data_IF_682966882956
#
_entry.id   IF_682966882956
#
_cell.length_a   1.000
_cell.length_b   1.000
_cell.length_c   1.000
_cell.angle_alpha   90.00
_cell.angle_beta   90.00
_cell.angle_gamma   90.00
#
_symmetry.space_group_name_H-M   'P 1'
#
loop_
_entity.id
_entity.type
_entity.pdbx_description
1 polymer ?
#
# COMPACT_ATOMS: atom_id res chain seq x y z
N UNK A 1 23.95 -20.09 10.82
CA UNK A 1 23.04 -19.75 12.30
C UNK A 1 22.62 -21.02 12.10
N UNK A 2 22.08 -21.92 13.04
CA UNK A 2 21.04 -22.78 12.86
C UNK A 2 19.55 -22.44 12.64
N UNK A 3 18.73 -22.97 11.60
CA UNK A 3 17.94 -21.58 10.99
C UNK A 3 16.96 -22.51 12.25
N UNK A 4 16.89 -21.84 13.40
CA UNK A 4 15.70 -22.46 14.34
C UNK A 4 14.79 -21.34 14.50
N UNK A 5 13.36 -21.07 14.66
CA UNK A 5 13.14 -19.84 14.85
C UNK A 5 13.75 -19.00 16.27
N UNK A 6 13.63 -17.79 16.20
CA UNK A 6 13.78 -17.31 17.32
C UNK A 6 13.09 -17.02 18.62
N UNK A 7 11.49 -17.38 18.11
CA UNK A 7 11.19 -17.45 19.27
C UNK A 7 10.17 -19.01 19.55
N UNK A 8 9.75 -19.52 20.86
CA UNK A 8 9.28 -20.42 21.14
C UNK A 8 7.89 -20.61 20.63
N UNK A 9 6.98 -21.59 20.57
CA UNK A 9 5.70 -21.57 20.02
C UNK A 9 4.99 -21.76 20.66
N UNK A 10 4.93 -21.82 22.25
CA UNK A 10 3.72 -21.04 22.74
C UNK A 10 3.96 -19.46 23.08
N UNK A 11 5.26 -19.11 22.78
CA UNK A 11 5.30 -17.49 22.36
C UNK A 11 4.55 -16.84 21.15
N UNK A 12 4.72 -17.84 20.31
CA UNK A 12 4.40 -17.28 18.90
C UNK A 12 3.08 -18.10 18.51
N UNK A 13 2.35 -19.06 19.44
CA UNK A 13 1.14 -19.23 19.71
C UNK A 13 0.42 -17.88 20.35
N UNK A 14 0.60 -17.51 21.70
CA UNK A 14 0.03 -16.26 22.21
C UNK A 14 -0.58 -15.08 21.58
N UNK A 15 0.82 -14.93 20.89
CA UNK A 15 1.09 -13.44 19.95
C UNK A 15 0.67 -13.61 18.45
N UNK A 16 0.55 -14.26 17.89
CA UNK A 16 0.36 -14.13 16.37
C UNK A 16 -0.46 -15.51 15.83
N UNK A 17 -0.34 -16.46 16.67
CA UNK A 17 -1.71 -17.58 15.74
C UNK A 17 -2.46 -18.52 16.39
N UNK A 18 -2.85 -18.06 17.32
CA UNK A 18 -3.97 -18.14 18.15
C UNK A 18 -5.25 -18.11 17.75
N UNK A 19 -6.12 -19.37 17.75
CA UNK A 19 -7.72 -19.24 16.89
C UNK A 19 -8.36 -18.04 16.74
N UNK A 20 -8.55 -16.90 17.98
CA UNK A 20 -9.22 -16.01 18.63
C UNK A 20 -9.25 -14.36 17.75
N UNK A 21 -7.64 -14.50 17.89
CA UNK A 21 -6.90 -13.25 17.08
C UNK A 21 -7.01 -13.63 15.73
N UNK A 22 -6.56 -14.79 15.01
CA UNK A 22 -6.30 -15.49 13.58
C UNK A 22 -7.96 -15.01 13.34
N UNK A 23 -8.86 -15.40 13.71
CA UNK A 23 -10.32 -15.23 13.31
C UNK A 23 -10.58 -13.72 12.90
N UNK A 24 -10.29 -12.97 14.14
CA UNK A 24 -10.31 -11.52 13.84
C UNK A 24 -9.94 -11.21 12.85
N UNK A 25 -8.44 -11.11 12.69
CA UNK A 25 -7.53 -10.41 11.81
C UNK A 25 -8.23 -11.05 10.45
N UNK A 26 -8.56 -12.14 10.27
CA UNK A 26 -8.89 -12.64 8.37
C UNK A 26 -10.32 -12.19 8.82
N UNK A 27 -11.47 -11.78 9.44
CA UNK A 27 -12.91 -11.60 9.28
C UNK A 27 -12.22 -10.12 8.98
N UNK A 28 -11.58 -9.26 9.40
CA UNK A 28 -11.00 -7.68 9.44
C UNK A 28 -10.62 -7.60 8.07
N UNK A 29 -9.60 -8.74 7.39
CA UNK A 29 -9.05 -8.43 6.42
C UNK A 29 -9.84 -8.84 5.01
N UNK A 30 -10.69 -9.96 5.07
CA UNK A 30 -11.45 -10.56 4.39
C UNK A 30 -12.94 -10.61 4.41
N UNK A 31 -13.98 -9.99 4.20
CA UNK A 31 -15.38 -9.40 4.47
C UNK A 31 -16.62 -10.73 4.57
N UNK A 32 -15.71 -11.58 3.39
CA UNK A 32 -16.47 -12.86 2.86
C UNK A 32 -16.49 -13.59 4.18
N UNK A 33 -15.34 -14.52 4.40
CA UNK A 33 -14.88 -15.35 6.19
C UNK A 33 -15.95 -14.80 7.49
N UNK A 34 -16.13 -13.68 7.40
CA UNK A 34 -16.86 -12.96 8.76
C UNK A 34 -18.20 -12.90 7.66
N UNK A 35 -18.64 -12.52 6.89
CA UNK A 35 -20.33 -12.54 6.64
C UNK A 35 -20.92 -14.21 6.43
N UNK A 36 -19.81 -15.32 6.07
CA UNK A 36 -19.96 -16.74 6.08
C UNK A 36 -20.39 -17.26 7.33
N UNK A 37 -19.31 -16.52 8.70
CA UNK A 37 -19.13 -16.59 10.20
C UNK A 37 -18.27 -18.06 10.21
N UNK A 38 -16.80 -17.78 9.24
CA UNK A 38 -15.85 -19.02 8.68
C UNK A 38 -15.21 -18.67 10.14
N UNK A 39 -14.58 -19.61 11.00
CA UNK A 39 -13.49 -19.67 11.97
C UNK A 39 -12.63 -20.23 12.24
N UNK A 40 -11.47 -19.95 12.95
CA UNK A 40 -10.03 -20.92 13.09
C UNK A 40 -10.54 -21.95 14.47
N UNK A 41 -10.60 -23.25 15.11
CA UNK A 41 -10.93 -23.71 15.99
C UNK A 41 -9.83 -23.81 16.56
N UNK A 42 -9.11 -24.35 16.04
CA UNK A 42 -7.85 -24.81 16.70
C UNK A 42 -6.69 -25.01 15.26
N UNK A 43 -4.88 -24.58 16.62
CA UNK A 43 -3.88 -24.54 15.60
C UNK A 43 -2.96 -25.49 16.66
N UNK A 44 -1.73 -26.42 15.84
CA UNK A 44 -0.83 -26.34 16.17
C UNK A 44 0.76 -26.30 15.29
N UNK A 45 1.35 -26.44 16.08
CA UNK A 45 2.48 -26.43 14.63
C UNK A 45 2.70 -26.98 13.93
N UNK A 46 2.24 -26.68 12.51
CA UNK A 46 2.30 -27.27 11.26
C UNK A 46 0.57 -27.81 11.39
N UNK A 47 0.04 -27.31 11.82
CA UNK A 47 -1.84 -27.50 11.50
C UNK A 47 -2.57 -26.24 12.26
N UNK A 48 -3.89 -26.89 11.66
CA UNK A 48 -5.32 -25.70 11.49
C UNK A 48 -6.02 -26.84 11.48
N UNK A 49 -7.16 -26.29 12.30
CA UNK A 49 -8.42 -26.71 12.04
C UNK A 49 -9.34 -25.50 12.09
N UNK A 50 -10.10 -25.35 11.47
CA UNK A 50 -11.32 -24.14 11.01
C UNK A 50 -12.50 -24.93 10.69
N UNK A 51 -13.66 -23.94 11.00
CA UNK A 51 -15.09 -24.31 10.93
C UNK A 51 -15.86 -23.72 9.87
N UNK A 52 -16.32 -24.12 8.74
CA UNK A 52 -17.19 -23.27 7.62
C UNK A 52 -18.26 -23.72 8.39
N UNK A 53 -19.84 -22.90 8.89
CA UNK A 53 -20.63 -22.81 9.32
C UNK A 53 -21.80 -22.96 8.28
N UNK A 54 -22.85 -23.92 8.54
CA UNK A 54 -24.10 -23.87 7.63
C UNK A 54 -24.88 -22.96 8.36
N UNK A 55 -24.93 -21.68 7.46
CA UNK A 55 -25.54 -20.29 7.75
C UNK A 55 -26.48 -19.96 6.79
N UNK A 56 -27.15 -18.66 6.60
CA UNK A 56 -28.21 -18.39 5.49
C UNK A 56 -26.92 -17.93 4.46
N UNK A 57 -25.73 -17.23 4.83
CA UNK A 57 -24.83 -16.94 3.73
C UNK A 57 -24.10 -17.54 3.05
N UNK A 58 -23.86 -18.89 3.91
CA UNK A 58 -22.91 -19.88 3.50
C UNK A 58 -24.06 -21.17 2.51
N UNK A 59 -25.55 -20.70 2.33
CA UNK A 59 -26.00 -22.27 2.19
C UNK A 59 -26.98 -21.58 1.17
N UNK A 60 -27.57 -22.35 -0.36
CA UNK A 60 -29.14 -21.94 -1.05
C UNK A 60 -30.11 -22.78 -1.28
N UNK A 61 -30.45 -22.88 -2.14
CA UNK A 61 -31.84 -23.40 -2.54
C UNK A 61 -31.72 -25.04 -3.06
N UNK A 62 -30.50 -25.27 -3.20
CA UNK A 62 -29.89 -26.45 -3.90
C UNK A 62 -28.71 -27.21 -3.03
N UNK A 63 -28.29 -26.57 -1.81
CA UNK A 63 -27.32 -26.97 -1.02
C UNK A 63 -26.51 -26.18 -0.68
N UNK A 64 -25.33 -26.01 -0.01
CA UNK A 64 -24.45 -25.28 -0.06
C UNK A 64 -23.77 -24.86 -0.97
N UNK A 65 -23.44 -23.26 -1.07
CA UNK A 65 -21.84 -22.67 -1.78
C UNK A 65 -21.05 -23.12 -2.02
N UNK A 66 -20.74 -24.82 -2.23
CA UNK A 66 -19.89 -25.71 -1.61
C UNK A 66 -18.41 -25.09 -2.54
N UNK A 67 -18.29 -24.89 -4.08
CA UNK A 67 -17.35 -24.88 -4.90
C UNK A 67 -16.42 -23.81 -4.35
N UNK A 68 -16.60 -22.46 -4.38
CA UNK A 68 -15.85 -21.44 -3.99
C UNK A 68 -15.98 -21.43 -2.25
N UNK A 69 -16.90 -21.35 -1.28
CA UNK A 69 -16.65 -21.41 0.35
C UNK A 69 -15.56 -22.79 0.74
N UNK A 70 -15.60 -23.81 0.14
CA UNK A 70 -15.04 -24.95 1.10
C UNK A 70 -13.95 -24.29 -0.27
N UNK A 71 -13.59 -23.69 -0.90
CA UNK A 71 -12.13 -23.68 -1.67
C UNK A 71 -11.86 -22.47 -1.09
N UNK A 72 -12.40 -21.56 -0.58
CA UNK A 72 -12.00 -20.14 0.53
C UNK A 72 -11.70 -20.80 1.92
N UNK A 73 -12.56 -21.69 1.95
CA UNK A 73 -12.21 -22.07 3.80
C UNK A 73 -10.60 -23.07 3.42
N UNK A 74 -10.65 -23.81 2.52
CA UNK A 74 -9.40 -24.82 2.54
C UNK A 74 -8.26 -23.94 2.12
N UNK A 75 -8.50 -23.07 1.44
CA UNK A 75 -7.23 -21.73 1.39
C UNK A 75 -7.07 -20.99 2.61
N UNK A 76 -7.64 -20.93 3.41
CA UNK A 76 -7.70 -20.10 4.75
C UNK A 76 -7.09 -21.11 5.74
N UNK A 77 -7.43 -22.20 5.70
CA UNK A 77 -6.89 -23.70 6.60
C UNK A 77 -5.69 -23.92 6.65
N UNK A 78 -5.31 -24.61 5.27
CA UNK A 78 -3.61 -24.80 5.03
C UNK A 78 -3.09 -23.06 4.95
N UNK A 79 -2.93 -22.26 4.56
CA UNK A 79 -2.17 -21.13 4.64
C UNK A 79 -2.18 -20.73 6.26
N UNK A 80 -2.91 -20.68 7.05
CA UNK A 80 -2.65 -20.84 8.17
C UNK A 80 -1.67 -22.02 8.78
N UNK A 81 -1.83 -23.44 8.48
CA UNK A 81 -0.99 -24.37 9.07
C UNK A 81 -0.06 -24.29 8.83
N UNK A 82 0.16 -23.41 7.13
CA UNK A 82 1.85 -23.44 6.79
C UNK A 82 2.41 -22.15 8.25
N UNK A 83 1.55 -20.69 7.93
CA UNK A 83 1.91 -20.00 9.00
C UNK A 83 1.99 -19.98 10.29
N UNK A 84 1.86 -21.48 10.86
CA UNK A 84 2.65 -21.70 12.23
C UNK A 84 3.97 -22.43 12.11
N UNK A 85 4.32 -22.70 11.07
CA UNK A 85 5.81 -23.25 10.98
C UNK A 85 6.82 -22.03 10.62
N UNK A 86 5.75 -20.85 10.78
CA UNK A 86 6.94 -19.55 10.24
C UNK A 86 6.92 -19.06 11.52
N UNK A 87 7.56 -19.06 12.82
CA UNK A 87 7.48 -18.66 13.81
C UNK A 87 7.88 -17.11 14.01
N UNK A 88 7.57 -16.61 14.89
CA UNK A 88 7.89 -15.06 14.85
C UNK A 88 8.16 -14.65 13.35
N UNK A 89 7.20 -14.45 12.40
CA UNK A 89 7.69 -14.14 11.32
C UNK A 89 5.83 -13.96 11.14
N UNK A 90 5.48 -12.31 10.81
CA UNK A 90 4.04 -11.79 10.48
C UNK A 90 3.67 -12.36 8.67
N UNK A 91 2.44 -12.18 8.64
CA UNK A 91 1.78 -12.50 7.25
C UNK A 91 1.39 -10.94 6.67
N UNK A 92 2.13 -10.61 5.36
CA UNK A 92 1.38 -9.26 5.20
C UNK A 92 0.25 -9.70 4.77
N UNK A 93 -0.67 -8.29 4.91
CA UNK A 93 -1.44 -7.93 4.80
C UNK A 93 -2.51 -9.32 5.47
N UNK A 94 -2.38 -9.42 6.69
CA UNK A 94 -2.95 -10.01 7.54
C UNK A 94 -2.51 -9.59 8.87
N UNK A 95 -1.34 -9.51 9.61
CA UNK A 95 -0.92 -9.35 10.12
C UNK A 95 -0.19 -7.73 10.54
N UNK A 96 -0.29 -7.02 11.75
CA UNK A 96 0.57 -5.57 11.71
C UNK A 96 1.74 -6.36 11.28
N UNK A 97 3.10 -5.78 10.66
CA UNK A 97 4.10 -6.19 10.15
C UNK A 97 4.81 -5.14 8.94
N UNK A 98 6.09 -5.21 8.61
CA UNK A 98 6.57 -4.25 7.55
C UNK A 98 7.53 -5.38 6.43
N UNK A 99 7.86 -5.22 5.41
CA UNK A 99 8.26 -5.82 4.27
C UNK A 99 9.54 -6.68 4.91
N UNK A 100 10.28 -6.25 5.55
CA UNK A 100 11.77 -6.66 6.19
C UNK A 100 11.85 -7.44 7.60
N UNK A 101 10.37 -7.94 8.03
CA UNK A 101 9.93 -8.67 9.28
C UNK A 101 8.64 -10.22 9.06
N UNK A 102 8.13 -9.40 7.68
CA UNK A 102 6.93 -10.47 7.32
C UNK A 102 7.25 -11.09 6.04
N UNK A 103 6.61 -12.19 6.43
CA UNK A 103 6.18 -13.38 4.87
C UNK A 103 5.32 -12.63 4.19
N UNK A 104 5.48 -12.59 2.74
CA UNK A 104 4.75 -12.94 1.72
C UNK A 104 4.29 -14.33 1.17
N UNK A 105 2.63 -14.47 1.35
CA UNK A 105 2.22 -15.83 1.40
C UNK A 105 1.52 -16.08 0.35
N UNK A 106 0.48 -16.59 -0.83
CA UNK A 106 -0.61 -16.85 -1.27
C UNK A 106 -0.70 -18.20 -2.14
N UNK A 107 -2.12 -18.73 -2.27
CA UNK A 107 -2.45 -19.66 -3.17
C UNK A 107 -1.95 -19.86 -4.51
N UNK A 108 -1.29 -20.50 -5.22
CA UNK A 108 -0.52 -20.71 -6.31
C UNK A 108 -1.78 -21.67 -7.43
N UNK A 109 -2.11 -22.63 -6.96
CA UNK A 109 -2.81 -23.40 -7.13
C UNK A 109 -3.49 -24.14 -6.22
N UNK A 110 -5.00 -24.80 -6.59
CA UNK A 110 -6.15 -25.35 -6.17
C UNK A 110 -6.41 -26.92 -7.04
N UNK A 111 -6.68 -28.15 -6.31
CA UNK A 111 -7.87 -28.72 -6.66
C UNK A 111 -8.22 -29.59 -5.42
N UNK A 112 -10.18 -29.21 -5.88
CA UNK A 112 -10.60 -29.50 -4.64
C UNK A 112 -11.75 -30.77 -4.96
N UNK A 113 -11.88 -32.00 -4.40
CA UNK A 113 -12.24 -33.35 -4.67
C UNK A 113 -13.64 -33.53 -3.67
N UNK A 114 -15.38 -33.02 -4.36
CA UNK A 114 -16.00 -33.54 -3.56
C UNK A 114 -16.61 -34.36 -3.64
N UNK A 115 -16.42 -35.41 -2.24
CA UNK A 115 -17.02 -36.76 -2.41
C UNK A 115 -18.68 -36.76 -1.27
N UNK A 116 -18.97 -35.70 -1.00
CA UNK A 116 -20.03 -36.21 -0.55
C UNK A 116 -21.19 -34.93 -0.26
N UNK A 117 -22.40 -34.22 -0.77
CA UNK A 117 -22.80 -33.61 0.08
C UNK A 117 -22.92 -32.93 1.19
N UNK A 118 -23.02 -31.92 1.79
CA UNK A 118 -23.32 -31.72 3.55
C UNK A 118 -24.24 -30.64 3.50
N UNK A 119 -25.52 -31.17 4.60
CA UNK A 119 -26.29 -30.30 5.59
C UNK A 119 -25.86 -29.97 6.83
N UNK A 120 -24.43 -29.69 7.18
CA UNK A 120 -23.99 -29.51 8.37
C UNK A 120 -22.81 -28.53 8.57
N UNK A 121 -22.52 -28.32 9.40
CA UNK A 121 -21.14 -27.74 9.75
C UNK A 121 -20.08 -28.43 9.13
N UNK A 122 -18.80 -27.54 8.27
CA UNK A 122 -18.10 -28.22 7.46
C UNK A 122 -16.77 -28.24 8.45
N UNK A 123 -16.47 -28.98 8.70
CA UNK A 123 -14.94 -28.77 9.81
C UNK A 123 -13.86 -29.21 8.65
N UNK A 124 -12.76 -28.18 8.76
CA UNK A 124 -11.54 -28.33 7.67
C UNK A 124 -10.37 -28.47 8.34
N UNK A 125 -9.19 -29.58 8.08
CA UNK A 125 -8.34 -29.32 8.71
C UNK A 125 -7.21 -30.01 8.37
N UNK A 126 -6.22 -28.88 8.15
CA UNK A 126 -4.81 -29.22 7.79
C UNK A 126 -3.78 -30.00 8.72
N UNK A 127 -2.88 -30.87 8.68
CA UNK A 127 -1.81 -31.33 9.73
C UNK A 127 -0.54 -31.53 8.27
N UNK A 128 0.16 -30.54 8.26
CA UNK A 128 1.66 -30.79 7.65
C UNK A 128 2.62 -32.04 8.67
N UNK A 129 2.84 -33.38 7.32
CA UNK A 129 3.59 -33.80 7.80
C UNK A 129 5.21 -33.46 8.57
N UNK A 130 5.83 -34.14 9.55
CA UNK A 130 6.94 -33.55 10.09
C UNK A 130 8.07 -33.17 9.17
N UNK A 131 8.42 -34.26 7.84
CA UNK A 131 9.57 -33.78 7.04
C UNK A 131 8.97 -33.02 5.84
N UNK A 132 7.48 -32.52 5.81
CA UNK A 132 7.62 -31.34 4.69
C UNK A 132 7.67 -30.40 5.74
N UNK A 133 7.09 -29.84 6.83
CA UNK A 133 7.01 -29.16 7.76
C UNK A 133 8.65 -28.36 8.16
N UNK A 134 10.20 -29.81 8.50
CA UNK A 134 11.30 -29.45 8.52
C UNK A 134 11.88 -28.82 6.67
N UNK A 135 11.50 -29.47 5.98
CA UNK A 135 11.38 -28.75 4.67
C UNK A 135 11.36 -27.13 4.37
N UNK A 136 9.88 -26.75 4.69
CA UNK A 136 9.38 -25.49 4.38
C UNK A 136 10.22 -24.15 6.24
N UNK A 137 10.32 -24.95 6.92
CA UNK A 137 11.09 -24.03 8.00
C UNK A 137 12.62 -23.96 7.56
N UNK A 138 13.61 -25.15 6.68
CA UNK A 138 14.95 -24.82 6.35
C UNK A 138 14.69 -23.85 5.23
N UNK A 139 13.73 -24.09 4.32
CA UNK A 139 14.01 -23.30 2.75
C UNK A 139 13.46 -21.56 3.67
N UNK A 140 12.12 -21.42 4.17
CA UNK A 140 12.28 -20.33 4.40
C UNK A 140 13.55 -19.67 5.11
N UNK A 141 13.32 -20.10 6.09
CA UNK A 141 14.57 -19.66 7.26
C UNK A 141 16.27 -19.58 6.14
N UNK A 142 16.42 -19.70 5.33
CA UNK A 142 17.33 -19.98 4.30
C UNK A 142 17.36 -18.67 3.46
N UNK A 143 16.56 -17.96 3.57
CA UNK A 143 16.20 -17.03 2.50
C UNK A 143 15.45 -17.58 0.89
N UNK A 144 14.58 -18.84 1.09
CA UNK A 144 14.40 -19.44 -0.31
C UNK A 144 13.31 -19.36 -0.26
N UNK A 145 12.80 -19.48 -1.88
CA UNK A 145 11.14 -19.69 -1.46
C UNK A 145 11.03 -20.83 -1.33
N UNK A 146 9.74 -21.35 -0.95
CA UNK A 146 8.77 -22.18 -0.54
C UNK A 146 8.17 -22.32 -1.49
N UNK A 147 7.61 -23.58 -2.06
CA UNK A 147 6.25 -23.84 -2.75
C UNK A 147 5.96 -25.46 -1.95
N UNK A 148 4.94 -25.67 -1.65
CA UNK A 148 4.37 -26.54 -0.88
C UNK A 148 2.86 -26.77 -0.97
N UNK A 149 2.66 -28.10 -1.74
CA UNK A 149 0.98 -28.57 -1.66
C UNK A 149 0.69 -29.03 0.12
N UNK A 150 -0.86 -28.70 0.52
CA UNK A 150 -0.79 -29.26 2.06
C UNK A 150 -2.35 -29.88 1.49
N UNK A 151 -2.54 -30.82 2.31
CA UNK A 151 -3.69 -31.31 2.08
C UNK A 151 -5.09 -30.83 3.19
N UNK A 152 -5.95 -30.18 2.57
CA UNK A 152 -7.08 -30.28 3.88
C UNK A 152 -8.45 -31.09 3.29
N UNK A 153 -8.64 -31.61 4.30
CA UNK A 153 -9.58 -32.54 4.76
C UNK A 153 -11.19 -31.84 4.82
N UNK A 154 -11.86 -31.87 4.73
CA UNK A 154 -13.64 -31.46 5.08
C UNK A 154 -14.23 -32.89 6.02
N UNK A 155 -14.94 -32.50 6.87
CA UNK A 155 -15.61 -33.60 7.86
C UNK A 155 -17.04 -32.67 7.77
N UNK A 156 -18.36 -33.56 8.37
CA UNK A 156 -19.33 -33.06 8.34
C UNK A 156 -20.37 -34.33 9.46
N UNK A 157 -20.61 -33.66 10.49
CA UNK A 157 -21.23 -34.96 11.22
C UNK A 157 -20.30 -36.45 11.20
N UNK A 158 -19.46 -36.46 11.39
CA UNK A 158 -18.37 -37.58 11.40
C UNK A 158 -17.61 -38.32 10.13
N UNK A 159 -18.49 -37.56 8.55
CA UNK A 159 -18.53 -38.36 7.32
C UNK A 159 -17.54 -36.90 6.19
N UNK A 160 -16.99 -37.97 5.73
CA UNK A 160 -16.09 -37.23 5.05
C UNK A 160 -16.97 -36.47 3.49
N UNK A 161 -16.68 -35.13 3.42
CA UNK A 161 -17.26 -34.12 2.35
C UNK A 161 -16.45 -34.07 1.37
N UNK A 162 -15.18 -33.54 1.10
CA UNK A 162 -14.05 -32.78 0.44
C UNK A 162 -12.48 -33.31 1.01
N UNK A 163 -11.54 -33.13 0.13
CA UNK A 163 -10.24 -33.06 -0.48
C UNK A 163 -9.71 -32.51 -0.86
N UNK A 164 -8.79 -31.37 -0.55
CA UNK A 164 -8.23 -30.29 -1.28
C UNK A 164 -6.70 -30.24 -1.33
N UNK A 165 -6.35 -30.06 -2.17
CA UNK A 165 -4.32 -30.06 -2.61
C UNK A 165 -4.40 -28.48 -2.50
N UNK A 166 -3.80 -28.03 -1.71
CA UNK A 166 -3.51 -26.64 -1.78
C UNK A 166 -2.37 -25.92 -1.79
N UNK A 167 -1.99 -25.40 -3.19
CA UNK A 167 -0.36 -25.16 -3.35
C UNK A 167 -0.25 -24.14 -3.18
N UNK A 168 0.89 -23.60 -1.94
CA UNK A 168 1.19 -22.07 -1.12
C UNK A 168 2.87 -21.82 -2.26
N UNK A 169 2.49 -20.53 -2.18
CA UNK A 169 3.90 -19.98 -2.03
C UNK A 169 4.12 -19.24 -0.88
N UNK A 170 5.51 -19.56 -0.23
CA UNK A 170 5.68 -18.55 0.64
C UNK A 170 7.41 -17.50 0.41
N UNK A 171 7.47 -16.40 1.13
CA UNK A 171 9.06 -15.89 1.22
C UNK A 171 9.55 -14.90 1.63
N UNK A 172 10.20 -14.53 2.18
CA UNK A 172 10.29 -13.29 2.63
C UNK A 172 9.83 -12.08 1.96
N UNK A 173 9.14 -10.97 2.65
CA UNK A 173 8.66 -9.92 1.82
C UNK A 173 9.11 -9.12 1.29
N UNK A 174 10.35 -8.97 1.98
CA UNK A 174 11.52 -8.13 1.52
C UNK A 174 12.10 -8.51 -0.09
N UNK A 175 12.10 -9.69 -0.18
CA UNK A 175 12.64 -10.12 -1.38
C UNK A 175 11.71 -9.90 -2.57
N UNK A 176 10.64 -9.55 -2.61
CA UNK A 176 9.57 -8.97 -3.36
C UNK A 176 10.53 -7.61 -4.32
N UNK A 177 10.88 -6.84 -3.58
CA UNK A 177 11.67 -5.55 -3.49
C UNK A 177 12.75 -6.10 -4.78
N UNK A 178 12.42 -5.10 -5.38
CA UNK A 178 13.64 -4.93 -7.00
C UNK A 178 14.98 -4.63 -5.52
N UNK A 179 16.08 -4.89 -5.93
CA UNK A 179 17.44 -4.76 -5.15
C UNK A 179 18.50 -4.35 -6.25
N UNK A 180 19.92 -3.55 -6.18
CA UNK A 180 20.83 -3.12 -7.63
C UNK A 180 21.45 -4.32 -7.45
N UNK A 181 21.40 -5.56 -6.86
CA UNK A 181 21.77 -7.02 -7.54
C UNK A 181 21.37 -7.80 -7.91
N UNK A 182 19.96 -7.96 -7.57
CA UNK A 182 18.42 -8.39 -8.49
C UNK A 182 17.72 -6.95 -8.72
N UNK A 183 17.83 -6.65 -9.93
CA UNK A 183 16.56 -5.80 -10.75
C UNK A 183 15.45 -5.98 -10.49
N UNK A 184 15.05 -7.41 -10.83
CA UNK A 184 14.09 -8.07 -10.94
C UNK A 184 12.81 -8.17 -10.39
N UNK A 185 11.39 -7.31 -10.96
CA UNK A 185 10.70 -7.13 -10.19
C UNK A 185 9.40 -7.90 -9.97
N UNK A 186 9.08 -8.43 -8.50
CA UNK A 186 8.39 -9.84 -8.45
C UNK A 186 7.00 -8.86 -9.30
N UNK A 187 5.77 -9.95 -10.00
CA UNK A 187 4.77 -9.61 -10.14
C UNK A 187 3.79 -8.96 -8.97
N UNK A 188 3.97 -9.28 -7.35
CA UNK A 188 2.81 -8.56 -6.46
C UNK A 188 3.44 -7.48 -6.20
N UNK A 189 4.78 -7.17 -6.02
CA UNK A 189 5.79 -5.61 -5.90
C UNK A 189 5.19 -5.17 -6.79
N UNK A 190 5.02 -5.25 -8.09
CA UNK A 190 4.11 -4.36 -9.40
C UNK A 190 2.61 -4.26 -9.13
N UNK A 191 2.09 -5.33 -8.46
CA UNK A 191 0.51 -5.00 -8.40
C UNK A 191 0.45 -3.88 -7.29
N UNK A 192 1.10 -4.19 -6.18
CA UNK A 192 1.31 -3.49 -4.70
C UNK A 192 1.25 -1.90 -5.13
N UNK A 193 2.29 -1.58 -5.98
CA UNK A 193 2.61 0.08 -6.90
C UNK A 193 1.76 0.48 -7.27
N UNK A 194 0.70 -0.37 -8.22
CA UNK A 194 -0.26 -0.08 -8.95
C UNK A 194 -1.33 0.17 -8.49
N UNK A 195 -1.93 -0.73 -7.12
CA UNK A 195 -3.01 -0.81 -6.12
C UNK A 195 -2.84 0.52 -5.35
N UNK A 196 -1.96 1.61 -4.99
CA UNK A 196 -1.53 2.25 -3.78
C UNK A 196 -2.08 3.53 -4.93
N UNK A 197 -1.42 3.56 -5.92
CA UNK A 197 -1.70 4.74 -6.99
C UNK A 197 -3.06 5.04 -7.13
N UNK A 198 -3.68 3.55 -7.73
CA UNK A 198 -4.99 3.86 -7.95
C UNK A 198 -6.52 4.34 -6.91
N UNK A 199 -5.92 3.41 -5.70
CA UNK A 199 -6.38 4.07 -4.94
C UNK A 199 -6.31 5.28 -4.23
N UNK A 200 -5.36 6.30 -4.45
CA UNK A 200 -5.51 7.79 -4.36
C UNK A 200 -6.22 8.27 -4.97
N UNK A 201 -5.81 8.05 -6.04
CA UNK A 201 -6.90 8.45 -7.46
C UNK A 201 -8.18 8.54 -7.29
N UNK A 202 -8.77 7.13 -6.99
CA UNK A 202 -9.69 6.54 -6.36
C UNK A 202 -10.25 7.67 -5.15
N UNK A 203 -9.56 7.76 -4.32
CA UNK A 203 -9.47 8.93 -2.97
C UNK A 203 -10.41 10.73 -3.78
N UNK A 204 -8.92 11.14 -4.47
CA UNK A 204 -9.24 12.33 -4.69
C UNK A 204 -10.89 12.38 -6.01
N UNK A 205 -11.23 11.06 -6.49
CA UNK A 205 -12.42 10.88 -7.92
C UNK A 205 -13.48 11.06 -6.47
N UNK A 206 -13.68 10.82 -5.58
CA UNK A 206 -14.56 11.01 -4.39
C UNK A 206 -15.34 12.48 -4.60
N UNK A 207 -16.97 12.39 -4.85
CA UNK A 207 -17.46 13.63 -5.66
C UNK A 207 -18.52 13.69 -4.05
N UNK A 208 -17.85 13.30 -2.38
CA UNK A 208 -18.90 13.08 -1.23
C UNK A 208 -17.73 14.13 -0.05
N UNK A 209 -16.95 15.18 -0.40
CA UNK A 209 -16.38 16.04 0.55
C UNK A 209 -17.16 17.28 0.60
N UNK A 210 -18.47 17.49 1.58
CA UNK A 210 -19.00 19.09 1.34
C UNK A 210 -17.91 20.34 1.22
N UNK A 211 -16.78 20.28 1.78
CA UNK A 211 -15.68 21.24 1.82
C UNK A 211 -14.64 21.37 1.03
N UNK A 212 -14.55 20.40 0.42
CA UNK A 212 -13.07 20.94 -0.57
C UNK A 212 -13.76 20.41 -1.84
N UNK A 213 -13.56 21.15 -2.93
CA UNK A 213 -13.91 20.78 -4.21
C UNK A 213 -12.31 21.09 -5.22
N UNK A 214 -11.87 19.79 -5.81
CA UNK A 214 -10.98 19.90 -6.62
C UNK A 214 -11.86 19.31 -8.24
N UNK A 215 -11.09 19.50 -8.98
CA UNK A 215 -10.95 19.54 -10.58
C UNK A 215 -10.98 18.13 -10.73
N UNK A 216 -12.05 16.87 -10.96
CA UNK A 216 -12.42 15.25 -10.88
C UNK A 216 -12.06 14.90 -12.05
N UNK A 217 -11.84 15.63 -13.03
CA UNK A 217 -12.24 15.03 -14.83
C UNK A 217 -11.36 13.87 -15.06
N UNK A 218 -10.26 13.94 -14.74
CA UNK A 218 -9.59 12.64 -14.91
C UNK A 218 -9.70 11.86 -13.59
N UNK A 219 -9.54 12.24 -12.58
CA UNK A 219 -9.34 11.04 -11.43
C UNK A 219 -10.16 9.75 -11.70
N UNK A 220 -11.02 9.83 -11.75
CA UNK A 220 -12.21 8.97 -11.85
C UNK A 220 -11.86 7.71 -12.84
N UNK A 221 -11.22 8.14 -13.93
CA UNK A 221 -10.88 7.14 -14.98
C UNK A 221 -9.67 6.48 -14.80
N UNK A 222 -8.45 7.52 -14.19
CA UNK A 222 -7.44 6.94 -13.37
C UNK A 222 -7.12 6.13 -12.41
N UNK A 223 -8.23 6.24 -11.55
CA UNK A 223 -8.74 5.21 -10.35
C UNK A 223 -9.16 3.53 -10.80
N UNK A 224 -10.13 3.91 -11.95
CA UNK A 224 -10.18 2.50 -12.52
C UNK A 224 -11.51 2.10 -11.63
N UNK A 225 -12.16 1.02 -12.25
CA UNK A 225 -13.58 0.35 -10.83
C UNK A 225 -12.55 -0.29 -9.68
N UNK A 226 -11.61 -1.11 -10.14
CA UNK A 226 -10.60 -1.37 -8.59
C UNK A 226 -10.37 -0.01 -7.74
N UNK A 227 -9.72 0.68 -8.21
CA UNK A 227 -9.24 1.74 -7.24
C UNK A 227 -10.46 2.62 -6.40
N UNK A 228 -11.52 2.99 -7.27
CA UNK A 228 -12.54 3.41 -6.09
C UNK A 228 -13.51 2.16 -5.36
N UNK A 229 -13.37 1.31 -5.19
CA UNK A 229 -13.68 0.52 -4.34
C UNK A 229 -12.93 0.23 -3.35
N UNK A 230 -11.25 0.34 -3.56
CA UNK A 230 -10.35 0.49 -2.36
C UNK A 230 -10.54 1.38 -2.01
N UNK A 231 -10.59 3.05 -2.72
CA UNK A 231 -10.99 4.23 -2.18
C UNK A 231 -12.33 4.05 -0.89
N UNK A 232 -13.13 3.45 -1.26
CA UNK A 232 -14.34 3.21 -0.57
C UNK A 232 -14.00 2.81 0.31
N UNK A 233 -13.33 1.67 0.29
CA UNK A 233 -13.00 0.39 1.55
C UNK A 233 -12.33 1.34 2.51
N UNK A 234 -11.28 2.05 2.14
CA UNK A 234 -10.34 2.80 3.04
C UNK A 234 -10.90 3.85 3.92
N UNK A 235 -12.36 4.86 3.00
CA UNK A 235 -13.26 6.06 3.77
C UNK A 235 -13.94 5.19 4.76
N UNK A 236 -14.65 4.05 5.16
CA UNK A 236 -14.77 3.07 6.05
C UNK A 236 -13.94 3.07 7.09
N UNK A 237 -12.38 3.12 6.99
CA UNK A 237 -11.30 2.48 8.09
C UNK A 237 -10.64 3.84 8.50
N UNK A 238 -10.12 4.63 7.40
CA UNK A 238 -9.50 5.43 7.42
C UNK A 238 -10.32 6.57 7.02
N UNK A 239 -11.01 7.49 7.62
CA UNK A 239 -12.19 8.26 7.22
C UNK A 239 -10.92 9.94 6.82
N UNK A 240 -10.64 10.11 7.79
CA UNK A 240 -9.55 11.40 7.66
C UNK A 240 -8.61 11.74 6.17
N UNK A 241 -8.27 10.27 5.66
CA UNK A 241 -7.02 9.97 4.29
C UNK A 241 -8.02 10.54 3.26
N UNK A 242 -9.13 10.31 3.20
CA UNK A 242 -9.62 10.79 2.16
C UNK A 242 -9.77 12.82 2.64
N UNK A 243 -9.57 13.73 3.84
CA UNK A 243 -9.94 14.85 3.16
C UNK A 243 -8.44 15.41 3.44
N UNK A 244 -7.32 14.20 3.94
CA UNK A 244 -6.30 14.70 3.50
C UNK A 244 -5.46 14.95 1.71
N UNK A 245 -5.93 14.04 1.31
CA UNK A 245 -5.37 13.45 0.12
C UNK A 245 -6.59 14.27 -1.08
N UNK A 246 -7.79 15.28 -0.88
CA UNK A 246 -7.96 16.06 -1.54
C UNK A 246 -7.74 17.80 -0.98
N UNK A 247 -7.30 17.64 0.11
CA UNK A 247 -6.38 19.16 0.80
C UNK A 247 -5.36 19.17 0.73
N UNK A 248 -4.22 18.20 0.52
CA UNK A 248 -3.07 17.62 -0.67
C UNK A 248 -3.43 18.16 -2.09
N UNK A 249 -4.33 17.91 -2.93
CA UNK A 249 -4.99 17.55 -3.98
C UNK A 249 -5.11 19.71 -4.27
N UNK A 250 -5.74 19.95 -3.57
CA UNK A 250 -5.80 21.29 -3.88
C UNK A 250 -5.07 22.80 -2.95
N UNK A 251 -4.11 21.92 -2.37
CA UNK A 251 -2.81 22.88 -1.48
C UNK A 251 -2.16 23.00 -2.81
N UNK A 252 -1.62 21.91 -3.49
CA UNK A 252 -0.95 21.56 -4.40
C UNK A 252 -1.35 22.70 -6.01
N UNK A 253 -2.67 22.35 -6.25
CA UNK A 253 -3.28 23.10 -7.25
C UNK A 253 -2.99 24.63 -6.77
N UNK A 254 -3.58 24.95 -5.75
CA UNK A 254 -3.40 26.64 -5.69
C UNK A 254 -2.01 27.34 -5.41
N UNK A 255 -0.87 26.49 -5.18
CA UNK A 255 0.29 26.33 -4.92
C UNK A 255 0.62 26.93 -6.76
N UNK A 256 0.21 25.99 -7.32
CA UNK A 256 1.05 25.80 -8.76
C UNK A 256 0.37 27.18 -9.04
N UNK A 257 -0.80 27.71 -9.03
CA UNK A 257 -0.99 28.77 -9.34
C UNK A 257 -0.36 30.09 -8.84
N UNK A 258 -0.08 30.20 -8.13
CA UNK A 258 0.42 31.28 -7.42
C UNK A 258 1.94 31.41 -8.08
N UNK A 259 2.17 30.62 -9.09
CA UNK A 259 3.81 30.43 -9.57
C UNK A 259 3.71 31.25 -10.60
N UNK A 260 3.98 32.70 -10.55
CA UNK A 260 3.75 33.43 -11.64
C UNK A 260 4.57 33.42 -12.84
N UNK A 261 4.05 33.11 -13.92
CA UNK A 261 4.53 32.91 -15.54
C UNK A 261 5.08 31.18 -15.19
N UNK A 262 4.88 30.54 -14.60
CA UNK A 262 5.20 28.90 -14.69
C UNK A 262 5.31 28.24 -16.07
N UNK A 263 6.80 27.75 -16.41
CA UNK A 263 7.19 27.53 -17.34
C UNK A 263 7.50 25.94 -17.33
N UNK A 264 7.93 25.21 -16.09
CA UNK A 264 8.03 23.99 -15.90
C UNK A 264 7.39 23.58 -14.77
N UNK A 265 6.91 22.49 -14.89
CA UNK A 265 5.84 21.62 -13.87
C UNK A 265 6.87 20.15 -13.48
N UNK A 266 8.26 19.95 -12.45
CA UNK A 266 8.29 18.76 -12.20
C UNK A 266 7.23 17.82 -11.30
N UNK A 267 6.93 17.03 -11.54
CA UNK A 267 6.52 16.13 -10.40
C UNK A 267 7.04 14.80 -10.32
N UNK A 268 7.43 14.68 -8.67
CA UNK A 268 8.55 13.80 -8.41
C UNK A 268 7.42 12.65 -7.58
N UNK A 269 7.20 11.15 -8.11
CA UNK A 269 6.26 10.27 -8.12
C UNK A 269 4.59 10.54 -8.73
N UNK A 270 5.14 10.92 -9.84
CA UNK A 270 4.28 11.40 -10.94
C UNK A 270 2.90 10.05 -10.68
N UNK A 271 2.81 8.86 -10.25
CA UNK A 271 2.09 7.90 -10.43
C UNK A 271 0.82 8.19 -10.99
N UNK A 272 -0.57 8.30 -10.51
CA UNK A 272 -1.61 8.65 -11.14
C UNK A 272 -2.05 9.82 -10.79
N UNK A 273 -1.00 11.45 -11.22
CA UNK A 273 -1.15 12.63 -11.24
C UNK A 273 -1.69 13.11 -12.31
N UNK A 274 -3.29 13.87 -12.23
CA UNK A 274 -3.18 13.61 -13.81
C UNK A 274 -3.64 15.46 -14.35
N UNK A 275 -2.52 16.15 -13.13
CA UNK A 275 -2.61 17.89 -13.45
C UNK A 275 -2.16 18.57 -14.49
N UNK A 276 -1.36 17.49 -15.50
CA UNK A 276 -0.82 17.51 -16.95
C UNK A 276 -1.97 18.01 -17.84
N UNK A 277 -2.95 16.80 -17.62
CA UNK A 277 -4.60 16.82 -18.17
C UNK A 277 -5.28 18.08 -18.24
N UNK A 278 -5.19 18.43 -16.48
CA UNK A 278 -6.17 19.32 -16.06
C UNK A 278 -6.01 20.79 -15.54
N UNK A 279 -4.92 20.88 -15.63
CA UNK A 279 -4.30 22.23 -15.62
C UNK A 279 -3.19 22.89 -16.99
N UNK A 280 -3.18 22.11 -17.55
CA UNK A 280 -2.59 22.68 -18.73
C UNK A 280 -2.58 23.93 -19.18
N UNK A 281 -3.75 24.18 -19.75
CA UNK A 281 -4.34 26.05 -19.94
C UNK A 281 -4.16 26.44 -19.26
N UNK A 282 -4.79 26.19 -17.90
CA UNK A 282 -4.84 26.98 -16.71
C UNK A 282 -3.59 27.44 -16.33
N UNK A 283 -2.57 26.87 -16.25
CA UNK A 283 -1.15 27.13 -16.24
C UNK A 283 -0.15 27.76 -17.47
N UNK A 284 -0.85 27.95 -18.60
CA UNK A 284 -0.61 28.55 -19.54
C UNK A 284 0.73 28.02 -20.20
N UNK A 285 0.17 26.40 -20.64
CA UNK A 285 0.80 25.15 -21.23
C UNK A 285 2.41 25.10 -20.72
N UNK A 286 2.66 25.05 -19.55
CA UNK A 286 4.19 24.31 -18.72
C UNK A 286 4.32 23.34 -19.92
N UNK A 287 5.55 22.78 -19.46
CA UNK A 287 6.65 21.64 -20.04
C UNK A 287 6.49 20.86 -18.42
N UNK A 288 5.55 19.80 -18.37
CA UNK A 288 5.24 18.92 -17.19
C UNK A 288 6.88 17.34 -17.33
N UNK A 289 7.40 17.64 -16.41
CA UNK A 289 8.62 16.27 -16.17
C UNK A 289 8.39 15.45 -15.55
N UNK A 290 7.44 14.51 -15.75
CA UNK A 290 6.96 13.65 -14.85
C UNK A 290 8.34 12.04 -14.44
N UNK A 291 8.63 12.37 -13.55
CA UNK A 291 9.60 11.52 -12.70
C UNK A 291 8.66 9.83 -11.77
N UNK A 292 8.84 8.49 -12.03
CA UNK A 292 8.93 7.72 -11.59
C UNK A 292 9.58 6.20 -11.62
N UNK A 293 9.02 5.37 -10.89
CA UNK A 293 9.70 3.76 -11.41
C UNK A 293 8.76 3.68 -12.77
N UNK A 294 9.76 2.68 -13.03
CA UNK A 294 9.49 2.58 -15.24
C UNK A 294 8.00 1.81 -14.97
N UNK A 295 7.95 0.96 -13.45
CA UNK A 295 6.77 0.23 -14.01
C UNK A 295 5.21 1.09 -13.45
N UNK A 296 5.61 2.29 -12.88
CA UNK A 296 4.21 3.20 -12.20
C UNK A 296 4.45 4.04 -14.20
N UNK A 297 5.43 4.31 -14.31
CA UNK A 297 5.50 5.27 -15.42
C UNK A 297 4.30 4.75 -16.97
N UNK A 298 5.07 3.02 -17.41
CA UNK A 298 4.37 2.07 -17.54
C UNK A 298 2.60 2.27 -17.51
N UNK A 299 1.78 2.05 -16.01
CA UNK A 299 0.91 1.87 -16.01
C UNK A 299 0.17 3.06 -16.22
N UNK A 300 0.69 4.77 -15.71
CA UNK A 300 0.20 5.55 -16.10
C UNK A 300 0.11 5.69 -17.37
N UNK A 301 1.16 5.17 -18.65
CA UNK A 301 0.38 4.88 -20.19
C UNK A 301 0.13 4.64 -20.46
N UNK A 302 -0.51 3.69 -19.82
CA UNK A 302 -2.08 2.58 -19.75
C UNK A 302 -3.14 3.72 -19.99
N UNK A 303 -3.52 4.16 -18.29
CA UNK A 303 -4.53 4.94 -18.01
C UNK A 303 -4.57 5.97 -18.86
N UNK A 304 -3.33 6.67 -19.30
CA UNK A 304 -3.84 7.61 -20.28
C UNK A 304 -3.64 7.43 -21.78
N UNK A 305 -3.49 6.13 -22.37
CA UNK A 305 -4.08 5.70 -23.58
C UNK A 305 -5.74 5.38 -23.90
N UNK A 306 -6.12 5.39 -22.38
CA UNK A 306 -7.48 5.18 -22.65
C UNK A 306 -8.43 6.45 -22.28
N UNK A 307 -7.88 7.25 -22.16
CA UNK A 307 -8.42 8.79 -21.64
C UNK A 307 -8.13 9.68 -22.69
N UNK A 308 -7.92 9.57 -23.83
CA UNK A 308 -7.38 10.38 -25.18
C UNK A 308 -7.30 11.65 -25.05
N UNK A 309 -5.95 11.44 -24.46
CA UNK A 309 -5.17 13.08 -24.12
C UNK A 309 -5.31 13.69 -25.38
N UNK A 310 -5.35 15.37 -24.84
CA UNK A 310 -4.43 16.24 -25.89
C UNK A 310 -3.35 16.07 -26.30
N UNK A 311 -2.91 16.20 -27.35
CA UNK A 311 -1.73 15.62 -27.86
C UNK A 311 -0.82 16.66 -27.42
N UNK A 312 -0.93 17.84 -27.68
CA UNK A 312 -0.50 19.19 -27.68
C UNK A 312 -0.04 19.70 -25.74
N UNK A 313 0.10 18.56 -24.62
CA UNK A 313 0.59 19.04 -23.91
C UNK A 313 2.10 18.15 -23.62
N UNK A 314 2.94 19.77 -23.35
CA UNK A 314 4.28 19.12 -23.31
C UNK A 314 4.77 17.79 -22.29
N UNK A 315 4.98 17.39 -22.06
CA UNK A 315 5.15 16.52 -21.25
C UNK A 315 6.49 15.25 -21.49
N UNK A 316 7.52 15.24 -20.03
CA UNK A 316 8.46 14.31 -20.55
C UNK A 316 8.55 13.44 -19.44
N UNK A 317 8.40 11.84 -19.69
CA UNK A 317 8.65 10.75 -19.08
C UNK A 317 10.09 10.57 -18.59
N UNK A 318 10.24 10.45 -17.40
CA UNK A 318 11.49 10.08 -17.19
C UNK A 318 11.57 9.16 -15.95
N UNK A 319 12.28 7.93 -16.13
CA UNK A 319 12.16 6.77 -15.01
C UNK A 319 13.30 7.13 -13.81
N UNK A 320 13.32 7.31 -12.94
CA UNK A 320 13.72 7.53 -11.85
C UNK A 320 13.80 6.61 -10.60
N UNK A 321 14.35 5.58 -10.14
CA UNK A 321 14.58 5.38 -8.59
C UNK A 321 15.08 6.44 -7.17
N UNK A 322 14.11 7.16 -6.51
CA UNK A 322 14.90 8.70 -5.98
C UNK A 322 15.94 7.82 -4.93
N UNK A 323 15.95 6.16 -4.85
CA UNK A 323 17.22 5.98 -3.61
C UNK A 323 17.97 6.13 -4.57
N UNK A 324 18.56 6.07 -5.42
CA UNK A 324 19.66 5.35 -6.25
C UNK A 324 20.39 6.68 -7.40
N UNK A 325 19.38 7.48 -7.65
CA UNK A 325 19.30 8.50 -8.85
C UNK A 325 19.22 9.71 -8.62
N UNK A 326 20.43 10.48 -9.57
CA UNK A 326 20.28 11.92 -9.41
C UNK A 326 19.27 12.60 -9.79
N UNK A 327 18.17 12.69 -9.15
CA UNK A 327 17.05 13.90 -10.13
C UNK A 327 17.51 14.86 -11.39
N UNK A 328 18.93 16.12 -10.61
CA UNK A 328 19.01 17.07 -11.44
C UNK A 328 19.50 16.76 -12.70
N UNK A 329 20.72 15.17 -12.44
CA UNK A 329 20.88 14.54 -13.42
C UNK A 329 20.08 14.57 -15.28
N UNK A 330 19.03 13.48 -14.36
CA UNK A 330 18.07 13.32 -15.03
C UNK A 330 17.15 14.34 -15.88
N UNK A 331 16.97 15.46 -15.07
CA UNK A 331 16.19 16.95 -15.40
C UNK A 331 17.47 17.41 -16.30
N UNK A 332 18.43 17.53 -15.89
CA UNK A 332 19.61 18.33 -17.17
C UNK A 332 19.90 17.42 -18.16
N UNK A 333 19.61 16.22 -18.02
CA UNK A 333 19.88 15.38 -19.34
C UNK A 333 18.41 16.02 -20.63
N UNK A 334 17.73 16.37 -20.27
CA UNK A 334 16.25 16.57 -21.05
C UNK A 334 16.41 18.20 -21.66
N UNK A 335 16.65 17.94 -22.95
CA UNK A 335 16.88 19.15 -23.33
C UNK A 335 15.78 20.26 -23.34
N UNK A 336 14.50 19.92 -22.89
CA UNK A 336 13.17 21.00 -22.79
C UNK A 336 13.43 21.34 -21.49
N UNK A 337 14.36 21.10 -20.31
CA UNK A 337 14.55 21.50 -19.23
C UNK A 337 15.80 22.60 -19.07
N UNK A 338 14.83 23.71 -18.57
CA UNK A 338 16.47 24.76 -18.17
C UNK A 338 16.61 25.11 -16.66
N UNK A 339 17.47 25.00 -16.16
CA UNK A 339 17.58 25.63 -14.10
C UNK A 339 16.82 27.18 -13.99
N UNK A 340 17.09 27.80 -15.12
CA UNK A 340 16.77 29.39 -15.22
C UNK A 340 15.32 29.73 -15.27
N UNK A 341 14.73 28.70 -15.59
CA UNK A 341 13.13 28.82 -16.08
C UNK A 341 12.39 29.20 -14.63
N UNK A 342 11.28 29.54 -14.59
CA UNK A 342 10.15 29.40 -13.41
C UNK A 342 9.91 28.14 -13.48
N UNK A 343 10.58 27.30 -12.04
CA UNK A 343 9.94 25.92 -12.43
C UNK A 343 9.14 25.42 -10.97
N UNK A 344 8.05 25.33 -10.76
CA UNK A 344 7.45 24.25 -9.51
C UNK A 344 7.56 22.96 -9.63
N UNK A 345 8.01 22.59 -8.36
CA UNK A 345 8.65 20.66 -8.37
C UNK A 345 7.22 20.75 -7.34
N UNK A 346 6.99 19.34 -7.34
CA UNK A 346 5.74 18.52 -6.44
C UNK A 346 5.88 17.16 -5.66
N UNK A 347 6.56 17.44 -5.01
CA UNK A 347 6.79 16.14 -4.26
C UNK A 347 5.54 15.26 -3.28
N UNK A 348 4.59 14.92 -4.42
CA UNK A 348 3.49 14.07 -3.92
C UNK A 348 3.35 13.14 -2.74
N UNK A 349 2.74 12.65 -1.49
CA UNK A 349 2.67 11.33 -1.22
C UNK A 349 4.04 10.62 -1.14
N UNK A 350 5.15 11.38 -1.15
CA UNK A 350 5.97 10.14 -1.16
C UNK A 350 7.18 10.66 0.48
N UNK A 351 7.19 11.94 0.99
CA UNK A 351 8.23 11.77 1.64
C UNK A 351 7.92 10.85 3.17
N UNK A 352 7.17 10.89 3.43
CA UNK A 352 7.33 9.46 4.27
C UNK A 352 7.40 8.45 4.69
N UNK A 353 8.05 7.99 3.03
CA UNK A 353 8.49 6.73 2.68
C UNK A 353 9.94 6.66 2.53
N UNK A 354 10.70 7.59 2.86
CA UNK A 354 11.94 7.71 2.52
C UNK A 354 12.54 8.20 3.86
N UNK A 355 14.02 7.77 4.16
CA UNK A 355 14.64 8.41 5.18
C UNK A 355 14.58 9.72 5.91
N UNK A 356 15.19 10.23 6.76
CA UNK A 356 15.53 11.84 6.72
C UNK A 356 16.62 12.02 5.71
N UNK A 357 17.70 11.24 5.86
CA UNK A 357 18.69 11.27 4.66
C UNK A 357 18.60 11.29 3.38
N UNK A 358 17.65 9.82 2.96
CA UNK A 358 16.92 10.31 1.68
C UNK A 358 16.02 11.29 1.05
N UNK A 359 15.76 11.96 1.90
CA UNK A 359 14.63 13.15 1.70
C UNK A 359 15.37 14.31 1.47
N UNK A 360 16.43 14.42 2.69
CA UNK A 360 17.05 15.43 2.59
C UNK A 360 18.46 15.26 1.29
N UNK A 361 18.47 14.21 1.34
CA UNK A 361 19.51 14.35 -0.27
C UNK A 361 18.73 14.40 -1.85
N UNK A 362 17.18 13.69 -1.94
CA UNK A 362 16.57 14.30 -2.67
C UNK A 362 16.06 15.79 -2.71
N UNK A 363 15.80 16.47 -1.75
CA UNK A 363 15.51 17.91 -2.11
C UNK A 363 16.43 18.82 -2.06
N UNK A 364 17.55 18.83 -1.52
CA UNK A 364 18.52 19.38 -1.79
C UNK A 364 19.86 19.36 -3.56
N UNK A 365 19.37 18.15 -3.71
CA UNK A 365 19.57 17.55 -5.67
C UNK A 365 18.15 18.79 -6.07
N UNK A 366 17.37 18.60 -5.63
CA UNK A 366 16.43 19.28 -6.21
C UNK A 366 16.39 21.00 -6.32
N UNK A 367 16.61 21.29 -5.53
CA UNK A 367 17.31 22.79 -4.95
C UNK A 367 18.07 23.39 -5.77
N UNK A 368 19.22 22.28 -6.13
CA UNK A 368 20.26 22.65 -6.51
C UNK A 368 19.84 23.02 -8.50
N UNK A 369 19.16 22.58 -8.97
CA UNK A 369 18.60 23.56 -9.97
C UNK A 369 17.43 24.38 -10.29
N UNK A 370 17.07 24.84 -8.92
CA UNK A 370 16.07 26.10 -8.65
C UNK A 370 16.86 27.51 -8.75
N UNK A 371 17.15 27.58 -10.12
CA UNK A 371 18.25 29.06 -10.14
C UNK A 371 17.18 30.13 -10.17
N UNK A 372 16.41 30.10 -10.51
CA UNK A 372 15.04 31.68 -10.94
C UNK A 372 14.21 31.83 -9.45
N UNK A 373 14.10 32.71 -9.47
CA UNK A 373 13.67 33.60 -8.01
C UNK A 373 12.50 33.03 -7.46
N UNK A 374 11.62 32.55 -8.40
CA UNK A 374 9.59 32.27 -8.51
C UNK A 374 9.92 30.71 -8.45
N UNK A 375 10.41 30.11 -8.59
CA UNK A 375 11.13 28.57 -8.72
C UNK A 375 10.73 28.25 -7.04
N UNK A 376 9.84 27.18 -7.45
CA UNK A 376 9.58 26.44 -5.65
C UNK A 376 9.57 24.95 -5.32
N UNK A 377 9.45 24.21 -4.27
CA UNK A 377 9.32 22.69 -4.11
C UNK A 377 8.21 22.89 -2.87
N UNK A 378 7.11 21.81 -3.55
CA UNK A 378 6.28 21.90 -2.74
C UNK A 378 6.60 20.06 -2.35
N UNK A 379 5.97 19.98 -1.17
CA UNK A 379 6.01 18.72 -0.34
C UNK A 379 5.24 18.14 0.75
N UNK A 380 4.65 17.10 1.02
CA UNK A 380 3.90 17.08 2.21
C UNK A 380 4.52 16.45 3.19
N UNK A 381 4.38 16.30 4.57
CA UNK A 381 5.06 15.64 5.62
C UNK A 381 4.01 15.44 6.60
N UNK A 382 4.50 14.02 7.40
CA UNK A 382 3.75 13.77 8.81
C UNK A 382 4.88 14.37 10.01
N UNK A 383 4.01 14.73 11.22
CA UNK A 383 4.54 15.10 11.91
C UNK A 383 5.33 14.25 12.73
N UNK A 384 7.04 14.23 12.97
CA UNK A 384 8.14 13.25 13.63
C UNK A 384 7.06 12.45 14.58
N UNK A 385 6.50 12.76 15.97
CA UNK A 385 5.90 12.59 16.74
C UNK A 385 5.15 11.53 16.45
N UNK A 386 4.23 11.67 15.22
CA UNK A 386 3.31 10.10 14.62
C UNK A 386 4.25 9.19 14.28
N UNK A 387 5.51 9.71 13.73
CA UNK A 387 6.12 8.40 13.30
C UNK A 387 6.33 7.83 14.29
N UNK A 388 6.80 8.51 15.68
CA UNK A 388 7.68 7.75 16.84
C UNK A 388 6.22 7.51 17.74
N UNK A 389 5.13 7.51 17.50
CA UNK A 389 4.16 7.17 18.12
C UNK A 389 4.21 7.73 19.98
N UNK A 390 4.82 8.90 19.71
CA UNK A 390 4.56 9.84 21.35
C UNK A 390 3.86 10.33 21.71
N UNK A 391 2.61 10.76 19.94
CA UNK A 391 1.52 11.33 20.39
C UNK A 391 0.25 10.86 20.88
N UNK A 392 -0.31 11.78 22.25
CA UNK A 392 -1.08 10.82 23.57
C UNK A 392 -2.45 10.81 22.85
N UNK A 393 -3.01 10.19 21.82
CA UNK A 393 -4.59 10.25 20.91
C UNK A 393 -4.98 9.17 20.53
N UNK A 394 -5.67 8.67 20.78
CA UNK A 394 -6.41 7.32 20.34
C UNK A 394 -6.77 7.97 19.31
N UNK A 395 -7.23 8.54 18.37
CA UNK A 395 -7.53 9.09 17.09
C UNK A 395 -6.73 9.04 16.15
N UNK A 396 -5.26 9.43 16.64
CA UNK A 396 -4.18 9.05 15.92
C UNK A 396 -3.49 7.89 16.18
N UNK A 397 -3.66 7.40 17.34
CA UNK A 397 -2.96 6.51 17.26
C UNK A 397 -4.07 5.38 16.33
N UNK A 398 -5.13 5.11 16.19
CA UNK A 398 -5.85 4.28 14.99
C UNK A 398 -5.81 4.76 13.69
N UNK A 399 -5.54 5.93 13.71
CA UNK A 399 -4.94 6.51 12.06
C UNK A 399 -3.93 5.34 11.50
N UNK A 400 -2.45 5.65 12.58
CA UNK A 400 -1.13 5.30 12.12
C UNK A 400 -1.21 3.50 12.32
N UNK A 401 -2.01 3.12 13.16
CA UNK A 401 -2.53 1.65 13.20
C UNK A 401 -3.06 1.22 11.80
N UNK A 402 -3.75 1.95 11.34
CA UNK A 402 -4.64 2.08 10.05
C UNK A 402 -3.76 1.69 8.88
N UNK A 403 -2.74 2.71 8.91
CA UNK A 403 -2.11 2.82 7.37
C UNK A 403 -1.09 1.61 8.06
N UNK A 404 -0.46 1.49 8.64
CA UNK A 404 0.24 0.38 9.28
C UNK A 404 -0.68 -0.73 8.61
N UNK A 405 -1.73 -1.25 9.17
CA UNK A 405 -2.20 -2.47 8.47
C UNK A 405 -2.52 -2.40 6.73
N UNK A 406 -2.79 -1.24 6.27
CA UNK A 406 -2.62 -1.21 5.02
C UNK A 406 -1.33 -1.04 4.21
N UNK A 407 -0.04 -1.54 4.72
CA UNK A 407 0.97 -1.46 4.14
C UNK A 407 1.90 -0.21 4.27
N UNK A 408 0.81 1.24 4.52
CA UNK A 408 1.58 2.29 3.98
C UNK A 408 2.19 2.77 5.33
N UNK A 409 2.96 2.16 6.24
CA UNK A 409 3.61 2.87 7.74
C UNK A 409 4.38 3.87 7.24
N UNK A 410 4.28 5.11 7.82
CA UNK A 410 5.13 5.75 7.56
C UNK A 410 6.83 6.22 8.55
N UNK A 411 7.67 6.41 7.74
CA UNK A 411 8.85 6.10 8.75
C UNK A 411 9.59 7.60 8.65
N UNK A 412 9.12 8.46 8.19
CA UNK A 412 9.94 9.92 8.12
C UNK A 412 8.93 10.98 8.50
N UNK A 413 9.12 11.77 9.41
CA UNK A 413 8.34 12.66 9.51
C UNK A 413 8.85 14.20 9.69
N UNK A 414 8.51 15.52 10.24
CA UNK A 414 9.44 16.34 10.74
C UNK A 414 8.19 17.55 11.60
N UNK A 415 8.90 17.75 12.68
CA UNK A 415 7.54 18.98 13.51
C UNK A 415 7.97 20.16 13.28
N UNK A 416 9.03 20.20 12.63
CA UNK A 416 9.56 21.51 11.80
C UNK A 416 9.48 21.57 10.44
N UNK A 417 8.84 21.55 9.75
CA UNK A 417 9.18 21.56 8.13
C UNK A 417 10.17 23.05 7.84
N UNK A 418 9.77 23.85 8.17
CA UNK A 418 10.79 25.14 8.05
C UNK A 418 12.28 24.55 8.52
N UNK A 419 12.80 24.45 9.94
CA UNK A 419 13.67 23.48 10.02
C UNK A 419 14.67 22.48 8.87
N UNK A 420 13.42 21.73 9.10
CA UNK A 420 14.00 20.40 7.81
C UNK A 420 14.54 21.24 6.35
N UNK A 421 13.26 22.16 6.08
CA UNK A 421 14.23 22.85 4.61
C UNK A 421 15.38 23.45 4.36
N UNK A 422 15.32 24.03 5.18
CA UNK A 422 16.60 24.78 5.61
C UNK A 422 18.10 23.76 5.68
N UNK A 423 17.76 23.08 6.26
CA UNK A 423 18.88 21.58 5.36
C UNK A 423 18.63 21.41 4.21
N UNK A 424 17.79 21.65 3.19
CA UNK A 424 18.22 20.77 2.22
C UNK A 424 18.10 22.48 1.55
N UNK A 425 18.56 23.82 1.40
CA UNK A 425 18.82 24.61 0.90
C UNK A 425 17.84 25.59 0.42
N UNK A 426 16.25 25.37 1.15
CA UNK A 426 15.49 26.11 1.26
C UNK A 426 14.77 26.55 2.09
N UNK A 427 15.57 27.96 2.53
CA UNK A 427 15.67 28.70 3.43
C UNK A 427 14.21 29.51 3.64
N UNK A 428 13.30 29.47 2.64
CA UNK A 428 12.22 30.60 2.63
C UNK A 428 11.20 29.22 2.50
N UNK A 429 10.57 28.63 3.47
CA UNK A 429 9.40 27.73 4.36
C UNK A 429 8.30 28.45 4.64
N UNK A 430 7.34 28.33 3.96
CA UNK A 430 6.33 27.87 4.70
C UNK A 430 5.15 26.87 4.83
N UNK A 431 4.67 26.33 5.35
CA UNK A 431 3.62 25.36 6.05
C UNK A 431 2.67 25.49 6.64
N UNK A 432 1.77 24.55 6.64
CA UNK A 432 0.25 24.44 7.10
C UNK A 432 -0.13 23.17 7.18
N UNK A 433 -0.40 22.91 8.25
CA UNK A 433 -1.21 21.27 8.29
C UNK A 433 -2.43 21.59 7.87
N UNK A 434 -2.99 20.21 7.29
CA UNK A 434 -4.42 19.64 6.86
C UNK A 434 -5.70 20.33 8.06
N UNK A 435 -5.49 20.29 9.06
CA UNK A 435 -6.55 21.12 10.04
C UNK A 435 -6.51 22.35 10.02
N UNK A 436 -5.45 23.26 10.15
CA UNK A 436 -5.41 24.92 9.63
C UNK A 436 -5.71 24.60 8.07
N UNK A 437 -5.19 23.95 7.51
CA UNK A 437 -5.92 24.42 5.94
C UNK A 437 -7.38 23.98 5.65
N UNK A 438 -8.33 23.41 6.24
CA UNK A 438 -9.42 23.15 6.10
C UNK A 438 -10.53 23.75 7.32
N UNK A 439 -9.70 24.51 8.55
CA UNK A 439 -10.74 25.05 9.30
C UNK A 439 -10.99 23.82 10.22
N UNK A 440 -10.35 22.77 10.53
CA UNK A 440 -10.48 21.61 11.15
C UNK A 440 -9.89 21.70 12.21
N UNK A 441 -10.69 20.85 13.13
CA UNK A 441 -10.32 20.94 14.59
C UNK A 441 -10.15 19.30 14.82
N UNK A 442 -9.85 18.82 14.06
CA UNK A 442 -9.83 16.61 13.93
C UNK A 442 -8.29 16.80 14.05
N UNK A 443 -8.14 16.24 15.52
CA UNK A 443 -6.38 15.89 15.78
C UNK A 443 -5.47 15.79 14.95
N UNK A 444 -6.13 14.07 13.94
CA UNK A 444 -5.47 13.16 13.09
C UNK A 444 -4.87 13.95 11.65
N UNK A 445 -6.15 14.91 11.19
CA UNK A 445 -5.88 16.43 10.56
C UNK A 445 -4.54 17.17 10.20
N UNK A 446 -4.12 17.38 12.11
CA UNK A 446 -2.96 18.40 12.09
C UNK A 446 -1.94 17.41 12.60
N UNK A 447 -1.79 16.12 12.36
CA UNK A 447 -0.72 15.49 11.85
C UNK A 447 0.11 15.75 10.73
N UNK A 448 -1.00 15.93 9.73
CA UNK A 448 -0.23 16.18 8.22
C UNK A 448 0.08 17.58 7.77
N UNK A 449 0.83 17.69 7.12
CA UNK A 449 1.54 18.92 6.81
C UNK A 449 1.82 19.31 5.39
N UNK A 450 1.64 20.23 4.82
CA UNK A 450 2.14 20.92 3.58
C UNK A 450 2.96 21.97 3.55
N UNK A 451 4.00 22.12 2.96
CA UNK A 451 5.42 22.77 3.16
C UNK A 451 5.89 23.31 1.62
N UNK A 452 5.86 24.54 1.44
CA UNK A 452 6.48 25.35 0.10
C UNK A 452 7.76 26.15 0.57
N UNK A 453 8.64 25.43 -0.21
CA UNK A 453 10.70 26.03 -0.22
C UNK A 453 10.57 26.88 -1.37
N UNK A 454 11.24 27.69 -1.04
CA UNK A 454 12.29 28.63 -2.07
C UNK A 454 13.64 28.88 -1.32
N UNK A 455 14.26 29.31 -2.81
CA UNK A 455 15.50 29.80 -2.52
C UNK A 455 15.40 30.88 -1.68
#
# INVERSE_FOLDING_TARGET
MDGKPAVSWEEDYEQRVNPELMTELLHNAIPVLKAVQWKVTSVTEGGCESVLPLTKASTNQHGTHQAALISLSADYTGGLALTTLLRGVPLAGIHRCNDEDSASLWLAAMDVKYRNPSTGHLTATCDIPANIARTVQQRYFNGKRVLVTLPVVFTSNGELVAEAEMRYFAQPSIQLKPTKSNPRISPIFKQKLKASARMIAGLRASSESKNIRVDQSHERQAAGPHGELLANRLNGVLPQLKDMVLARTRHIDETLRSVENIEQVVILGVGLDMRPFRMNEELGRPTFFELDLPEMLEERDRVISEMKPDASINRHSMSADFKVDKISQLLLQNPEFDPKRPTAVVFEGCSMYFTREENQQILSDIASLLQHPDSLVWCDLVRENVVEGTVPSPDIKKFTDGMEELGERFIFGSNSPTDFFLTCDLPQTKSTTVGEFLGSNDPVLATYQFAVGSK
#
